data_IF_022419436476
#
_entry.id   IF_022419436476
#
_cell.length_a   1.000
_cell.length_b   1.000
_cell.length_c   1.000
_cell.angle_alpha   90.00
_cell.angle_beta   90.00
_cell.angle_gamma   90.00
#
_symmetry.space_group_name_H-M   'P 1'
#
loop_
_entity.id
_entity.type
_entity.pdbx_description
1 polymer ?
#
# COMPACT_ATOMS: atom_id res chain seq x y z
N UNK A 1 14.50 3.36 16.88
CA UNK A 1 14.62 3.67 15.50
C UNK A 1 13.01 4.73 15.38
N UNK A 2 13.40 5.52 14.06
CA UNK A 2 12.12 6.19 14.12
C UNK A 2 10.67 5.38 13.61
N UNK A 3 9.61 6.21 13.82
CA UNK A 3 8.62 5.46 12.87
C UNK A 3 8.32 6.38 11.69
N UNK A 4 7.44 5.52 11.36
CA UNK A 4 7.40 5.87 9.46
C UNK A 4 5.98 5.87 9.24
N UNK A 5 5.85 6.42 8.21
CA UNK A 5 4.43 5.80 7.78
C UNK A 5 5.01 5.11 5.76
N UNK A 6 4.19 4.22 6.31
CA UNK A 6 4.62 3.40 4.65
C UNK A 6 3.24 3.46 4.03
N UNK A 7 3.07 4.22 2.80
CA UNK A 7 2.28 4.13 1.90
C UNK A 7 2.52 2.97 0.83
N UNK A 8 1.33 2.39 0.51
CA UNK A 8 1.28 1.55 -0.36
C UNK A 8 -0.11 1.88 -1.60
N UNK A 9 0.22 2.07 -2.87
CA UNK A 9 -0.43 2.17 -3.78
C UNK A 9 -0.65 0.69 -4.47
N UNK A 10 -1.72 0.92 -4.79
CA UNK A 10 -1.84 -0.56 -5.98
C UNK A 10 -3.07 -0.77 -6.21
N UNK A 11 -3.02 -1.89 -7.60
CA UNK A 11 -4.69 -2.00 -8.30
C UNK A 11 -5.57 -2.34 -7.32
N UNK A 12 -6.84 -2.32 -7.78
CA UNK A 12 -8.40 -2.23 -6.74
C UNK A 12 -8.43 -3.80 -6.65
N UNK A 13 -8.21 -4.59 -7.55
CA UNK A 13 -8.25 -6.04 -7.57
C UNK A 13 -7.22 -6.96 -6.81
N UNK A 14 -6.24 -6.15 -6.66
CA UNK A 14 -5.30 -6.64 -5.32
C UNK A 14 -5.59 -6.02 -3.97
N UNK A 15 -6.21 -4.96 -3.65
CA UNK A 15 -6.81 -4.37 -2.38
C UNK A 15 -7.04 -5.07 -1.08
N UNK A 16 -8.15 -6.12 -1.54
CA UNK A 16 -8.69 -7.12 -0.71
C UNK A 16 -7.62 -7.90 -0.18
N UNK A 17 -6.70 -8.73 -1.15
CA UNK A 17 -5.98 -9.78 -0.47
C UNK A 17 -4.81 -8.80 0.13
N UNK A 18 -4.35 -7.47 -0.34
CA UNK A 18 -3.54 -7.00 0.74
C UNK A 18 -4.00 -6.70 2.12
N UNK A 19 -5.09 -6.19 1.97
CA UNK A 19 -5.96 -5.92 3.46
C UNK A 19 -5.79 -7.13 4.30
N UNK A 20 -6.22 -8.09 3.66
CA UNK A 20 -6.64 -9.46 4.74
C UNK A 20 -5.07 -10.17 5.08
N UNK A 21 -4.10 -9.96 4.29
CA UNK A 21 -2.73 -10.00 4.59
C UNK A 21 -2.21 -9.12 5.98
N UNK A 22 -2.43 -8.23 5.76
CA UNK A 22 -2.04 -7.03 6.40
C UNK A 22 -2.86 -7.31 8.15
N UNK A 23 -4.30 -8.10 8.13
CA UNK A 23 -4.74 -7.86 9.45
C UNK A 23 -4.27 -8.98 9.91
N UNK A 24 -4.08 -10.32 9.00
CA UNK A 24 -3.31 -11.45 9.61
C UNK A 24 -2.12 -11.30 10.53
N UNK A 25 -1.35 -9.98 10.32
CA UNK A 25 -0.22 -9.64 11.08
C UNK A 25 -0.62 -8.58 12.16
N UNK A 26 -1.35 -8.44 13.23
CA UNK A 26 -1.67 -7.63 14.29
C UNK A 26 0.13 -7.66 14.73
N UNK A 27 1.18 -8.32 14.95
CA UNK A 27 2.17 -8.05 15.16
C UNK A 27 3.03 -7.02 14.45
N UNK A 28 2.65 -6.83 12.84
CA UNK A 28 3.79 -6.07 12.56
C UNK A 28 2.37 -4.70 12.18
N UNK A 29 1.17 -4.50 11.96
CA UNK A 29 0.63 -3.79 11.83
C UNK A 29 -0.72 -3.75 12.57
N UNK A 30 -0.94 -2.85 13.51
CA UNK A 30 -1.92 -2.27 14.45
C UNK A 30 -3.08 -1.68 13.89
N UNK A 31 -2.79 -1.40 12.51
CA UNK A 31 -3.56 -1.13 11.78
C UNK A 31 -3.26 -0.10 10.74
N UNK A 32 -4.40 0.03 9.89
CA UNK A 32 -4.09 1.17 8.59
C UNK A 32 -5.63 1.91 7.93
N UNK A 33 -5.33 2.81 7.31
CA UNK A 33 -6.37 3.73 6.61
C UNK A 33 -6.15 3.22 5.26
N UNK A 34 -7.53 3.02 4.03
CA UNK A 34 -7.47 3.05 3.14
C UNK A 34 -8.44 4.05 2.65
N UNK A 35 -7.58 4.78 1.34
CA UNK A 35 -8.11 5.67 0.49
C UNK A 35 -8.45 5.57 -0.95
N UNK A 36 -9.37 5.31 -1.85
CA UNK A 36 -9.39 5.76 -3.19
C UNK A 36 -8.44 6.65 -3.90
N UNK A 37 -7.80 6.27 -4.99
CA UNK A 37 -6.37 7.27 -5.44
C UNK A 37 -6.65 6.91 -7.34
N UNK A 38 -6.32 7.63 -8.14
CA UNK A 38 -6.05 7.19 -9.22
C UNK A 38 -4.32 7.41 -9.80
N UNK A 39 -4.04 6.48 -10.67
CA UNK A 39 -2.40 5.97 -11.22
C UNK A 39 -2.81 6.81 -12.10
N UNK A 40 -1.66 7.82 -12.14
CA UNK A 40 -1.34 8.48 -13.59
C UNK A 40 0.56 8.30 -13.82
N UNK A 41 0.62 8.18 -15.18
CA UNK A 41 2.08 7.62 -15.58
C UNK A 41 2.10 7.15 -16.81
N UNK A 42 3.17 7.41 -17.22
CA UNK A 42 3.97 7.39 -18.62
C UNK A 42 4.20 5.54 -18.49
N UNK A 43 4.41 5.08 -17.87
CA UNK A 43 5.20 3.44 -17.27
C UNK A 43 3.77 3.00 -16.77
N UNK A 44 2.73 3.08 -16.76
CA UNK A 44 1.85 2.36 -16.12
C UNK A 44 1.40 1.50 -17.30
N UNK A 45 1.76 0.26 -17.36
CA UNK A 45 0.58 -0.54 -18.18
C UNK A 45 -0.63 -0.62 -17.65
N UNK A 46 -1.37 -0.01 -18.74
CA UNK A 46 -2.96 -0.23 -18.80
C UNK A 46 -3.46 -1.18 -19.10
N UNK A 47 -3.80 -2.24 -18.19
CA UNK A 47 -4.16 -3.47 -18.40
C UNK A 47 -5.78 -3.56 -18.78
N UNK A 48 -6.44 -2.71 -18.07
CA UNK A 48 -8.08 -3.02 -18.33
C UNK A 48 -8.14 -1.90 -19.41
N UNK A 49 -9.56 -2.52 -19.91
CA UNK A 49 -10.14 -1.39 -21.43
C UNK A 49 -10.00 -0.25 -20.78
N UNK A 50 -10.94 0.06 -19.87
CA UNK A 50 -11.19 1.13 -18.93
C UNK A 50 -10.07 2.57 -18.91
N UNK A 51 -8.88 1.59 -18.66
CA UNK A 51 -7.98 2.97 -18.44
C UNK A 51 -7.42 2.93 -19.14
N UNK A 52 -7.18 2.47 -20.54
CA UNK A 52 -6.99 2.42 -21.85
C UNK A 52 -7.83 3.88 -22.03
N UNK A 53 -9.16 4.16 -22.20
CA UNK A 53 -9.81 5.12 -22.41
C UNK A 53 -9.46 6.71 -21.59
N UNK A 54 -9.50 6.18 -19.93
CA UNK A 54 -9.39 7.42 -18.88
C UNK A 54 -8.09 8.31 -19.03
N UNK A 55 -7.00 7.25 -19.13
CA UNK A 55 -5.79 8.05 -19.04
C UNK A 55 -5.20 8.16 -17.47
N UNK A 56 -6.25 6.54 -16.87
CA UNK A 56 -5.85 6.74 -15.52
C UNK A 56 -6.20 5.28 -14.91
N UNK A 57 -5.76 4.77 -14.17
CA UNK A 57 -6.08 3.32 -13.63
C UNK A 57 -6.52 3.58 -12.06
N UNK A 58 -7.46 3.39 -11.34
CA UNK A 58 -8.28 3.53 -10.45
C UNK A 58 -7.55 2.86 -9.13
N UNK A 59 -6.89 2.84 -7.82
CA UNK A 59 -6.23 2.21 -7.38
C UNK A 59 -6.96 2.67 -5.60
N UNK A 60 -6.51 1.93 -4.98
CA UNK A 60 -6.17 2.04 -3.73
C UNK A 60 -5.44 2.28 -2.87
N UNK A 61 -5.15 3.30 -2.23
CA UNK A 61 -3.91 3.67 -1.58
C UNK A 61 -4.25 3.22 0.08
N UNK A 62 -3.38 2.30 0.40
CA UNK A 62 -3.03 1.54 2.09
C UNK A 62 -2.08 2.13 2.61
N UNK A 63 -2.23 2.74 3.76
CA UNK A 63 -1.55 3.91 4.84
C UNK A 63 -1.70 3.53 6.14
N UNK A 64 -0.24 3.02 6.56
CA UNK A 64 0.03 2.70 8.22
C UNK A 64 1.01 3.07 8.93
N UNK A 65 1.05 3.22 9.48
CA UNK A 65 2.45 4.14 10.77
C UNK A 65 2.88 2.87 11.79
N UNK A 66 3.88 2.80 12.05
CA UNK A 66 4.57 1.97 12.59
C UNK A 66 6.59 2.01 13.00
N UNK A 67 6.97 1.26 13.15
CA UNK A 67 8.60 0.98 13.46
C UNK A 67 9.05 0.80 11.50
N UNK A 68 10.02 1.60 11.71
CA UNK A 68 10.57 1.28 10.00
C UNK A 68 11.09 -0.04 9.75
N UNK A 69 11.80 -0.89 11.05
CA UNK A 69 12.28 -2.48 10.61
C UNK A 69 10.51 -3.03 10.41
N UNK A 70 9.56 -2.76 11.40
CA UNK A 70 8.09 -3.40 10.90
C UNK A 70 7.36 -3.52 9.53
N UNK A 71 7.50 -2.21 9.30
CA UNK A 71 7.42 -1.81 7.90
C UNK A 71 8.20 -2.63 6.66
N UNK A 72 9.28 -2.41 6.74
CA UNK A 72 10.39 -3.04 6.02
C UNK A 72 9.58 -4.59 5.49
N UNK A 73 9.60 -5.37 7.36
CA UNK A 73 8.71 -6.69 7.57
C UNK A 73 7.98 -6.84 6.29
N UNK A 74 6.55 -5.96 6.30
CA UNK A 74 5.46 -5.74 5.52
C UNK A 74 5.70 -5.69 4.51
N UNK A 75 6.75 -5.23 3.71
CA UNK A 75 6.98 -4.77 2.30
C UNK A 75 7.71 -6.46 2.01
N UNK A 76 8.58 -6.85 2.67
CA UNK A 76 9.02 -8.73 2.69
C UNK A 76 7.63 -9.53 2.46
N UNK A 77 6.91 -9.16 3.36
CA UNK A 77 5.95 -10.37 3.42
C UNK A 77 5.17 -9.91 2.17
N UNK A 78 4.54 -9.02 2.04
CA UNK A 78 3.93 -8.35 0.75
C UNK A 78 4.52 -9.16 -0.33
N UNK A 79 5.78 -9.17 -0.56
CA UNK A 79 6.68 -9.45 -1.84
C UNK A 79 6.78 -10.93 -2.23
N UNK A 80 6.86 -11.16 -0.86
CA UNK A 80 6.85 -13.01 -0.61
C UNK A 80 5.07 -13.76 -0.58
N UNK A 81 4.51 -13.13 -0.62
CA UNK A 81 2.72 -13.64 -0.50
C UNK A 81 1.76 -13.78 -1.95
N UNK A 82 2.59 -12.40 -1.92
CA UNK A 82 1.91 -11.68 -3.41
C UNK A 82 2.51 -10.96 -4.35
N UNK A 83 3.46 -12.01 -4.72
CA UNK A 83 4.36 -11.38 -5.66
C UNK A 83 4.44 -10.55 -7.53
N UNK A 84 2.72 -10.97 -7.90
CA UNK A 84 2.04 -9.73 -8.90
C UNK A 84 1.83 -9.27 -8.67
N UNK A 85 1.39 -8.66 -7.02
CA UNK A 85 0.45 -7.48 -6.61
C UNK A 85 0.50 -5.63 -7.19
N UNK A 86 1.72 -5.80 -8.03
CA UNK A 86 2.11 -5.07 -8.69
C UNK A 86 1.62 -3.25 -7.73
N UNK A 87 2.38 -3.50 -6.78
CA UNK A 87 2.16 -2.56 -5.50
C UNK A 87 3.24 -1.50 -5.96
N UNK A 88 3.11 -0.24 -5.76
CA UNK A 88 4.24 0.93 -5.82
C UNK A 88 3.97 1.24 -4.69
N UNK A 89 5.32 1.87 -3.41
CA UNK A 89 5.34 2.12 -2.05
C UNK A 89 6.32 3.05 -1.82
N UNK A 90 5.99 3.62 -0.57
CA UNK A 90 6.72 4.68 -0.09
C UNK A 90 6.66 4.75 0.99
N UNK A 91 7.92 5.45 1.87
CA UNK A 91 7.97 5.31 3.46
C UNK A 91 8.63 6.70 3.48
N UNK A 92 7.78 7.63 4.56
CA UNK A 92 8.12 9.00 5.31
C UNK A 92 7.92 9.21 6.58
N UNK A 93 9.10 9.38 6.76
CA UNK A 93 9.10 9.98 8.52
C UNK A 93 8.17 10.44 9.57
N UNK A 94 7.64 9.98 10.37
CA UNK A 94 6.95 9.97 11.09
C UNK A 94 7.31 11.28 12.75
N UNK A 95 6.88 12.42 12.82
CA UNK A 95 7.12 13.36 13.42
C UNK A 95 7.21 12.81 15.13
N UNK A 96 5.55 12.22 15.02
CA UNK A 96 4.59 12.52 16.08
C UNK A 96 3.55 11.60 15.42
N UNK A 97 3.13 10.59 16.55
CA UNK A 97 1.63 9.93 16.38
C UNK A 97 0.70 9.91 17.80
N UNK A 98 -0.36 9.94 17.94
CA UNK A 98 -1.11 10.11 18.72
C UNK A 98 -2.55 10.10 19.19
N UNK A 99 -3.52 9.77 19.63
CA UNK A 99 -4.79 10.15 19.62
C UNK A 99 -5.31 11.49 20.51
N UNK A 100 -6.25 11.89 20.11
CA UNK A 100 -7.00 13.31 21.04
C UNK A 100 -8.13 12.80 21.52
#
# INVERSE_FOLDING_TARGET
>A
MADVLLSLTLPNDVALDVEDLLLSRPDLVRGFTTSQANGHGAVIPLVAPDELVSGHSPRTQIRMVGSEENMRHVLKLIKAELPKANVFFWLMPVIEMGRL
#
